data_IF_579831989107
#
_entry.id   IF_579831989107
#
_cell.length_a   1.000
_cell.length_b   1.000
_cell.length_c   1.000
_cell.angle_alpha   90.00
_cell.angle_beta   90.00
_cell.angle_gamma   90.00
#
_symmetry.space_group_name_H-M   'P 1'
#
loop_
_entity.id
_entity.type
_entity.pdbx_description
1 polymer ?
#
# COMPACT_ATOMS: atom_id res chain seq x y z
N UNK A 1 23.92 -25.61 -10.56
CA UNK A 1 24.51 -24.40 -11.01
C UNK A 1 24.08 -22.90 -10.80
N UNK A 2 22.85 -22.74 -9.94
CA UNK A 2 22.09 -22.03 -10.32
C UNK A 2 21.40 -21.34 -8.95
N UNK A 3 22.19 -21.72 -7.45
CA UNK A 3 21.39 -21.25 -5.96
C UNK A 3 22.11 -20.28 -5.60
N UNK A 4 22.65 -19.24 -6.16
CA UNK A 4 23.78 -18.53 -6.22
C UNK A 4 22.66 -16.69 -5.63
N UNK A 5 21.41 -16.86 -6.70
CA UNK A 5 20.78 -15.61 -6.32
C UNK A 5 19.61 -14.68 -6.27
N UNK A 6 19.24 -15.13 -5.18
CA UNK A 6 17.77 -15.17 -4.97
C UNK A 6 17.82 -14.29 -4.33
N UNK A 7 17.59 -14.32 -2.90
CA UNK A 7 16.85 -12.94 -1.84
C UNK A 7 17.79 -11.89 -1.32
N UNK A 8 18.73 -12.25 -1.30
CA UNK A 8 19.68 -11.20 -0.71
C UNK A 8 20.58 -10.80 -1.86
N UNK A 9 19.85 -9.99 -2.59
CA UNK A 9 20.17 -9.05 -3.59
C UNK A 9 19.18 -8.64 -3.53
N UNK A 10 17.77 -9.04 -3.49
CA UNK A 10 16.75 -8.10 -3.52
C UNK A 10 16.50 -7.39 -2.06
N UNK A 11 17.32 -7.89 -1.02
CA UNK A 11 17.55 -7.22 0.44
C UNK A 11 18.33 -5.81 0.26
N UNK A 12 19.26 -6.03 -0.41
CA UNK A 12 20.47 -5.54 -0.87
C UNK A 12 19.62 -3.60 -1.41
N UNK A 13 18.54 -4.27 -2.54
CA UNK A 13 18.50 -3.32 -3.19
C UNK A 13 17.12 -2.15 -2.24
N UNK A 14 16.67 -3.16 -1.73
CA UNK A 14 15.40 -2.39 -1.06
C UNK A 14 16.14 -1.39 -0.04
N UNK A 15 17.07 -1.68 0.60
CA UNK A 15 18.00 -0.91 1.67
C UNK A 15 18.42 0.20 0.35
N UNK A 16 19.27 0.27 -0.17
CA UNK A 16 19.47 0.88 -1.59
C UNK A 16 18.03 2.05 -1.63
N UNK A 17 16.98 1.77 -2.29
CA UNK A 17 15.77 2.22 -2.11
C UNK A 17 15.12 3.06 -0.92
N UNK A 18 15.84 2.39 -0.03
CA UNK A 18 15.10 3.10 1.39
C UNK A 18 16.00 4.36 1.43
N UNK A 19 17.26 4.14 1.27
CA UNK A 19 18.21 5.20 1.90
C UNK A 19 17.67 6.51 0.66
N UNK A 20 18.20 6.41 -0.65
CA UNK A 20 17.85 7.44 -1.79
C UNK A 20 16.32 8.27 -1.83
N UNK A 21 15.38 7.18 -1.30
CA UNK A 21 13.52 7.78 -0.60
C UNK A 21 13.39 8.12 0.36
N UNK A 22 14.05 7.81 1.27
CA UNK A 22 14.22 7.78 2.84
C UNK A 22 12.71 6.73 3.48
N UNK A 23 12.68 6.65 4.62
CA UNK A 23 11.59 5.78 5.25
C UNK A 23 10.44 6.56 5.63
N UNK A 24 10.52 7.81 5.15
CA UNK A 24 9.13 8.67 5.96
C UNK A 24 8.66 8.95 4.10
N UNK A 25 9.15 8.52 2.81
CA UNK A 25 7.96 8.13 1.65
C UNK A 25 7.60 7.28 1.30
N UNK A 26 8.51 6.21 1.69
CA UNK A 26 8.04 5.05 1.09
C UNK A 26 6.66 4.87 1.73
N UNK A 27 6.32 4.40 3.31
CA UNK A 27 5.08 4.12 3.43
C UNK A 27 3.36 5.56 2.51
N UNK A 28 4.20 7.16 2.80
CA UNK A 28 3.42 7.18 1.52
C UNK A 28 3.06 7.03 0.38
N UNK A 29 3.90 6.89 -0.26
CA UNK A 29 4.26 6.04 -1.41
C UNK A 29 3.33 4.83 -1.89
N UNK A 30 3.44 3.97 -0.57
CA UNK A 30 2.98 2.49 -0.68
C UNK A 30 1.63 2.51 -0.61
N UNK A 31 0.91 3.72 0.35
CA UNK A 31 -0.93 4.23 0.82
C UNK A 31 -1.10 4.55 -0.41
N UNK A 32 -0.92 5.48 -1.16
CA UNK A 32 -1.48 5.84 -2.50
C UNK A 32 -1.37 4.97 -3.84
N UNK A 33 -0.42 4.32 -4.04
CA UNK A 33 -0.02 3.10 -4.78
C UNK A 33 -0.97 2.04 -4.29
N UNK A 34 -1.35 1.63 -3.54
CA UNK A 34 -2.34 0.61 -2.58
C UNK A 34 -3.64 0.90 -2.54
N UNK A 35 -3.98 2.56 -2.88
CA UNK A 35 -5.28 3.07 -2.52
C UNK A 35 -5.74 2.63 -4.24
N UNK A 36 -4.95 2.85 -5.09
CA UNK A 36 -5.47 2.92 -6.29
C UNK A 36 -5.39 1.43 -7.05
N UNK A 37 -4.61 0.36 -6.67
CA UNK A 37 -4.98 -0.86 -6.94
C UNK A 37 -6.02 -1.31 -6.06
N UNK A 38 -6.78 -1.18 -4.60
CA UNK A 38 -7.87 -1.57 -4.34
C UNK A 38 -8.83 -0.84 -4.87
N UNK A 39 -9.00 0.12 -5.53
CA UNK A 39 -9.79 0.56 -6.13
C UNK A 39 -10.07 -0.09 -7.51
N UNK A 40 -9.50 -0.38 -8.44
CA UNK A 40 -8.76 -1.10 -9.41
C UNK A 40 -9.09 -2.66 -9.28
N UNK A 41 -9.05 -3.18 -8.31
CA UNK A 41 -9.13 -4.35 -7.22
C UNK A 41 -10.51 -4.83 -7.38
N UNK A 42 -11.27 -3.88 -6.89
CA UNK A 42 -12.79 -3.74 -6.21
C UNK A 42 -13.53 -3.43 -7.83
N UNK A 43 -13.45 -2.63 -8.52
CA UNK A 43 -14.07 -2.34 -9.88
C UNK A 43 -13.91 -3.75 -10.75
N UNK A 44 -12.58 -4.13 -11.08
CA UNK A 44 -12.16 -5.80 -11.95
C UNK A 44 -13.29 -6.88 -10.90
N UNK A 45 -12.66 -7.00 -9.94
CA UNK A 45 -14.06 -8.01 -8.85
C UNK A 45 -15.13 -7.28 -9.03
N UNK A 46 -15.70 -6.73 -8.92
CA UNK A 46 -17.32 -6.17 -9.30
C UNK A 46 -17.88 -6.60 -10.61
N UNK A 47 -17.09 -6.28 -11.63
CA UNK A 47 -17.23 -7.10 -13.21
C UNK A 47 -17.55 -8.50 -13.00
N UNK A 48 -16.43 -9.11 -12.34
CA UNK A 48 -16.85 -10.53 -12.37
C UNK A 48 -17.58 -11.20 -11.17
N UNK A 49 -17.81 -10.37 -10.37
CA UNK A 49 -19.08 -10.61 -9.48
C UNK A 49 -20.13 -10.24 -9.71
N UNK A 50 -20.66 -9.98 -10.76
CA UNK A 50 -21.63 -9.42 -11.33
C UNK A 50 -22.49 -10.84 -11.53
N UNK A 51 -22.00 -11.66 -11.89
CA UNK A 51 -22.76 -12.85 -12.26
C UNK A 51 -22.96 -14.02 -10.42
N UNK A 52 -22.66 -12.98 -9.28
CA UNK A 52 -22.75 -13.39 -7.87
C UNK A 52 -23.16 -12.75 -7.04
N UNK A 53 -24.45 -12.25 -6.24
CA UNK A 53 -24.46 -11.03 -6.27
C UNK A 53 -24.04 -10.67 -4.48
N UNK A 54 -22.84 -10.23 -4.44
CA UNK A 54 -22.89 -9.97 -2.64
C UNK A 54 -21.67 -8.76 -2.58
N UNK A 55 -21.58 -7.11 -2.88
CA UNK A 55 -21.02 -6.39 -2.61
C UNK A 55 -21.07 -6.09 -1.61
N UNK A 56 -20.48 -5.77 0.10
CA UNK A 56 -20.88 -4.70 1.09
C UNK A 56 -19.55 -3.88 1.00
N UNK A 57 -19.78 -2.45 1.04
CA UNK A 57 -18.61 -1.81 0.88
C UNK A 57 -17.75 -1.42 2.05
N UNK A 58 -16.69 -1.42 1.57
CA UNK A 58 -15.48 -1.81 3.05
C UNK A 58 -15.51 -0.32 3.41
N UNK A 59 -15.66 -0.30 4.77
CA UNK A 59 -15.49 1.22 5.26
C UNK A 59 -14.42 1.38 5.62
N UNK A 60 -13.96 2.95 5.32
CA UNK A 60 -12.76 3.53 5.54
C UNK A 60 -12.53 3.59 7.08
N UNK A 61 -11.88 2.89 7.69
CA UNK A 61 -10.78 2.58 8.81
C UNK A 61 -10.13 3.66 8.78
N UNK A 62 -10.02 3.93 10.28
CA UNK A 62 -9.71 5.50 10.78
C UNK A 62 -8.20 6.20 10.49
N UNK A 63 -8.26 7.12 9.32
CA UNK A 63 -7.12 7.68 8.98
C UNK A 63 -6.51 8.14 10.26
N UNK A 64 -5.33 7.33 10.55
CA UNK A 64 -4.03 7.98 11.09
C UNK A 64 -3.40 8.73 10.58
N UNK A 65 -4.18 10.07 11.43
CA UNK A 65 -3.59 11.60 10.85
C UNK A 65 -2.75 11.42 12.66
N UNK A 66 -1.42 11.74 12.18
CA UNK A 66 -0.44 11.85 13.65
C UNK A 66 -0.13 13.19 13.73
N UNK A 67 -1.46 13.97 13.30
CA UNK A 67 -1.18 14.87 13.66
C UNK A 67 -2.17 15.78 14.80
N UNK A 68 -2.82 15.65 15.72
CA UNK A 68 -2.95 16.67 16.89
C UNK A 68 -1.94 16.55 17.98
N UNK A 69 -1.87 17.76 18.64
CA UNK A 69 -2.89 18.14 19.84
C UNK A 69 -2.97 19.80 19.79
N UNK A 70 -3.92 20.20 19.67
CA UNK A 70 -4.80 21.61 20.16
C UNK A 70 -3.90 22.26 20.88
N UNK A 71 -3.73 23.21 20.40
CA UNK A 71 -3.66 24.59 22.18
C UNK A 71 -4.16 25.85 21.15
N UNK A 72 -5.30 26.09 20.75
CA UNK A 72 -5.61 27.92 21.30
C UNK A 72 -5.44 28.20 22.88
N UNK A 73 -5.13 29.07 23.70
CA UNK A 73 -6.19 30.19 23.07
C UNK A 73 -5.10 31.48 22.17
#
# INVERSE_FOLDING_TARGET
MLSGFTGWHALVLLVIVVLLFGATKLPGLAKSVGQSMKIFKNEVKADDNKSDGKATPPADGPQADPTAPSAKP
#
